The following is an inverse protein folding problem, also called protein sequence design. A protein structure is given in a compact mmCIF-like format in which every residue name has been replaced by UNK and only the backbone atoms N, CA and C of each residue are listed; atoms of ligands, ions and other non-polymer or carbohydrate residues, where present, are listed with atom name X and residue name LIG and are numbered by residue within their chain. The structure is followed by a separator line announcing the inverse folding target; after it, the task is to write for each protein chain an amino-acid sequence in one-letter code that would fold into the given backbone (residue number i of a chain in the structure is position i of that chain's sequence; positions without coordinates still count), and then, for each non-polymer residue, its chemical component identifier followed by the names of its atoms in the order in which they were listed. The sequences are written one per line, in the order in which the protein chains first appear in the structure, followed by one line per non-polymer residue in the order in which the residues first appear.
data_IF_730357684123
#
_entry.id   IF_730357684123
#
_cell.length_a   1.000
_cell.length_b   1.000
_cell.length_c   1.000
_cell.angle_alpha   90.00
_cell.angle_beta   90.00
_cell.angle_gamma   90.00
#
_symmetry.space_group_name_H-M   'P 1'
#
loop_
_entity.id
_entity.type
_entity.pdbx_description
1 polymer ?
#
# COMPACT_ATOMS: atom_id res chain seq x y z
N UNK A 1 14.43 6.54 7.84
CA UNK A 1 14.97 5.13 6.96
C UNK A 1 15.87 4.00 7.15
N UNK A 2 15.95 2.69 7.48
CA UNK A 2 16.68 1.92 7.73
C UNK A 2 16.69 1.12 6.83
N UNK A 3 18.10 0.20 6.53
CA UNK A 3 17.86 -1.21 5.47
C UNK A 3 17.86 -0.93 3.75
N UNK A 4 17.24 -2.16 3.42
CA UNK A 4 16.59 -2.30 2.04
C UNK A 4 18.09 -2.48 1.57
N UNK A 5 17.98 -3.55 0.21
CA UNK A 5 18.86 -3.67 -1.26
C UNK A 5 18.42 -3.01 -2.55
N UNK A 6 19.65 -2.81 -3.00
CA UNK A 6 19.30 -2.80 -4.63
C UNK A 6 20.14 -4.33 -5.30
N UNK A 7 20.29 -4.34 -6.35
CA UNK A 7 19.87 -5.37 -7.11
C UNK A 7 22.00 -6.23 -6.75
N UNK A 8 22.52 -5.48 -6.18
CA UNK A 8 24.14 -6.14 -6.10
C UNK A 8 23.79 -5.98 -4.68
N UNK A 9 23.84 -4.91 -3.57
CA UNK A 9 23.97 -5.19 -2.67
C UNK A 9 23.13 -4.71 -1.33
N UNK A 10 22.88 -5.26 -0.20
CA UNK A 10 21.89 -5.02 0.90
C UNK A 10 22.68 -3.59 1.17
N UNK A 11 21.50 -2.43 1.56
CA UNK A 11 22.23 -1.53 2.49
C UNK A 11 22.76 -1.55 3.19
N UNK A 12 24.37 -0.50 3.66
CA UNK A 12 25.14 -0.49 4.91
C UNK A 12 23.71 0.10 6.04
N UNK A 13 23.80 -0.42 7.38
CA UNK A 13 23.21 -0.34 8.47
C UNK A 13 23.28 1.16 9.08
N UNK A 14 22.77 1.79 8.36
CA UNK A 14 22.49 3.48 8.35
C UNK A 14 21.04 3.61 8.77
N UNK A 15 20.91 4.85 9.62
CA UNK A 15 19.69 5.41 9.54
C UNK A 15 19.78 6.61 8.79
N UNK A 16 18.94 6.63 7.70
CA UNK A 16 18.56 8.35 6.97
C UNK A 16 17.50 8.29 7.27
N UNK A 17 17.32 9.94 7.07
CA UNK A 17 16.56 10.93 8.33
C UNK A 17 16.50 11.95 7.11
N UNK A 18 14.80 11.90 6.38
CA UNK A 18 14.50 13.45 5.23
C UNK A 18 14.05 13.98 6.36
N UNK A 19 14.32 15.61 6.08
CA UNK A 19 13.61 16.87 6.30
C UNK A 19 12.50 17.51 5.17
N UNK A 20 11.40 16.80 5.43
CA UNK A 20 10.29 17.49 4.58
C UNK A 20 10.15 18.43 4.16
N UNK A 21 10.82 19.39 4.95
CA UNK A 21 10.83 21.28 4.88
C UNK A 21 12.23 21.51 4.15
N UNK A 22 12.90 21.50 4.39
CA UNK A 22 14.03 21.31 3.42
C UNK A 22 14.43 20.87 2.58
N UNK A 23 13.72 19.62 2.06
CA UNK A 23 13.85 18.42 1.00
C UNK A 23 15.22 18.18 1.43
N UNK A 24 16.12 18.12 2.25
CA UNK A 24 17.48 17.36 2.35
C UNK A 24 17.32 16.09 3.28
N UNK A 25 17.97 15.05 2.66
CA UNK A 25 18.57 13.57 3.85
C UNK A 25 20.06 13.86 4.74
N UNK A 26 20.04 13.57 5.70
CA UNK A 26 20.76 13.71 6.68
C UNK A 26 21.65 11.78 7.13
N UNK A 27 22.44 11.76 6.60
CA UNK A 27 22.45 9.90 7.00
C UNK A 27 23.42 9.92 8.53
N UNK A 28 23.42 9.21 9.65
CA UNK A 28 23.32 8.96 10.52
C UNK A 28 23.74 7.50 10.93
N UNK A 29 25.39 7.69 10.92
CA UNK A 29 25.68 5.93 11.66
C UNK A 29 25.51 6.08 12.96
N UNK A 30 24.41 4.85 13.06
CA UNK A 30 23.53 4.66 14.08
C UNK A 30 24.54 4.33 15.11
N UNK A 31 24.33 3.68 17.28
CA UNK A 31 25.32 3.77 17.61
C UNK A 31 24.62 2.39 18.62
N UNK A 32 25.44 1.82 19.47
CA UNK A 32 24.72 1.07 20.72
C UNK A 32 24.68 -0.25 19.67
N UNK A 33 23.77 -1.46 19.71
CA UNK A 33 23.37 -2.61 19.17
C UNK A 33 22.69 -2.58 17.94
N UNK A 34 23.81 -1.75 17.39
CA UNK A 34 23.42 -1.37 15.67
C UNK A 34 22.81 -2.74 15.04
N UNK A 35 21.31 -2.92 14.36
CA UNK A 35 21.18 -4.47 13.40
C UNK A 35 21.75 -4.52 12.21
N UNK A 36 22.39 -5.64 12.02
CA UNK A 36 23.33 -6.04 10.56
C UNK A 36 22.54 -5.10 9.58
N UNK A 37 23.37 -5.02 8.28
CA UNK A 37 22.28 -4.93 7.00
C UNK A 37 21.41 -6.03 6.92
N UNK A 38 20.11 -5.73 6.02
CA UNK A 38 18.75 -6.34 6.19
C UNK A 38 18.09 -5.84 4.84
N UNK A 39 17.74 -6.35 4.64
CA UNK A 39 16.25 -6.01 3.93
C UNK A 39 15.25 -6.93 4.06
N UNK A 40 13.68 -6.22 3.34
CA UNK A 40 12.54 -7.63 3.82
C UNK A 40 12.08 -7.30 5.13
N UNK A 41 12.67 -6.16 6.32
CA UNK A 41 12.33 -5.87 7.39
C UNK A 41 11.24 -5.90 7.82
N UNK A 42 10.30 -5.77 8.76
CA UNK A 42 9.15 -4.69 9.31
C UNK A 42 9.41 -3.76 10.22
N UNK A 43 9.56 -3.31 10.20
CA UNK A 43 9.45 -1.28 10.65
C UNK A 43 8.40 -0.64 11.13
N UNK A 44 7.95 -0.30 12.42
CA UNK A 44 7.28 1.12 12.90
C UNK A 44 7.33 2.04 13.68
N UNK A 45 6.93 3.18 14.14
CA UNK A 45 7.09 3.65 15.08
C UNK A 45 6.18 3.81 16.31
N UNK A 46 6.56 3.07 17.76
CA UNK A 46 5.63 3.69 18.46
C UNK A 46 6.35 4.83 19.66
N UNK A 47 5.60 5.72 19.45
CA UNK A 47 6.22 7.22 20.39
C UNK A 47 7.40 7.60 19.43
N UNK A 48 8.82 7.77 20.63
CA UNK A 48 9.45 8.90 19.73
C UNK A 48 10.72 7.25 19.80
N UNK A 49 9.95 6.15 19.29
CA UNK A 49 11.07 4.64 18.80
C UNK A 49 10.76 4.20 17.68
N UNK A 50 11.73 3.82 16.70
CA UNK A 50 11.16 2.87 15.48
C UNK A 50 11.70 1.95 16.25
N UNK A 51 10.92 0.29 15.60
CA UNK A 51 11.09 -0.87 16.09
C UNK A 51 10.86 -1.39 14.67
N UNK A 52 12.49 -2.35 14.48
CA UNK A 52 12.14 -3.19 13.33
C UNK A 52 12.60 -4.79 14.37
N UNK A 53 11.92 -5.66 12.98
CA UNK A 53 11.51 -6.67 13.47
C UNK A 53 11.94 -7.91 11.89
N UNK A 54 12.69 -8.78 12.59
CA UNK A 54 13.33 -9.40 10.93
C UNK A 54 14.27 -9.01 10.01
N UNK A 55 13.25 -9.78 8.79
CA UNK A 55 14.36 -9.31 7.25
C UNK A 55 15.16 -10.80 7.10
N UNK A 56 16.07 -10.52 6.01
CA UNK A 56 17.18 -11.36 5.36
C UNK A 56 18.16 -10.56 5.30
N UNK A 57 19.36 -10.55 6.48
CA UNK A 57 20.33 -9.90 6.58
C UNK A 57 21.37 -10.09 4.84
N UNK A 58 22.35 -9.25 5.84
CA UNK A 58 23.51 -8.98 3.91
C UNK A 58 24.85 -11.13 4.66
N UNK A 59 24.29 -11.62 5.47
CA UNK A 59 24.58 -13.67 5.52
C UNK A 59 23.66 -14.16 5.11
N UNK A 60 23.24 -13.94 4.43
CA UNK A 60 22.28 -14.31 3.85
C UNK A 60 20.92 -15.28 4.87
N UNK A 61 21.12 -14.61 5.92
CA UNK A 61 19.71 -15.17 7.02
C UNK A 61 18.72 -14.68 7.31
N UNK A 62 17.83 -15.31 7.74
CA UNK A 62 16.48 -14.82 8.12
C UNK A 62 16.90 -14.57 9.76
N UNK A 63 15.53 -13.64 10.03
CA UNK A 63 16.14 -13.09 11.36
C UNK A 63 14.56 -13.15 12.03
N UNK A 64 14.62 -13.21 13.29
CA UNK A 64 13.13 -13.00 14.08
C UNK A 64 13.37 -12.16 15.48
N UNK A 65 14.58 -10.94 15.05
CA UNK A 65 14.90 -10.18 16.56
C UNK A 65 14.42 -8.97 15.96
N UNK A 66 13.72 -8.46 17.70
CA UNK A 66 13.34 -6.63 17.34
C UNK A 66 14.59 -5.98 18.02
N UNK A 67 14.54 -4.78 16.96
CA UNK A 67 15.60 -3.91 17.67
C UNK A 67 14.53 -3.10 17.96
N UNK A 68 15.32 -1.71 18.73
CA UNK A 68 14.64 -0.53 18.62
C UNK A 68 15.63 0.49 18.76
N UNK A 69 15.45 1.68 17.81
CA UNK A 69 16.30 2.84 18.00
C UNK A 69 15.60 4.46 18.59
N UNK A 70 16.11 4.68 19.22
CA UNK A 70 15.86 6.30 19.79
C UNK A 70 15.67 7.42 19.22
N UNK A 71 14.76 7.38 18.60
CA UNK A 71 15.00 8.86 17.22
C UNK A 71 15.41 10.13 17.53
N UNK A 72 15.26 10.22 18.96
CA UNK A 72 15.63 11.55 19.45
C UNK A 72 17.51 11.48 19.28
N UNK A 73 17.88 9.96 19.79
CA UNK A 73 19.48 9.45 20.78
C UNK A 73 20.22 9.00 19.45
N UNK A 74 19.33 7.95 18.28
CA UNK A 74 20.02 7.42 17.62
C UNK A 74 20.59 6.73 18.11
N UNK A 75 20.27 5.45 18.94
CA UNK A 75 20.86 4.42 20.27
C UNK A 75 20.08 3.68 19.62
N UNK A 76 20.55 2.51 19.36
CA UNK A 76 20.28 1.36 19.03
C UNK A 76 20.25 0.28 19.93
N UNK A 77 18.98 -0.36 20.43
CA UNK A 77 19.07 -1.37 21.56
C UNK A 77 18.84 -2.60 21.08
N UNK A 78 19.42 -4.46 21.04
CA UNK A 78 19.01 -5.23 21.34
C UNK A 78 17.72 -5.88 21.87
N UNK A 79 16.67 -5.79 21.41
CA UNK A 79 15.31 -6.21 22.27
C UNK A 79 15.88 -7.90 22.71
N UNK A 80 16.36 -8.01 23.89
CA UNK A 80 15.86 -9.42 24.49
C UNK A 80 14.92 -9.76 24.92
N UNK A 81 13.86 -10.13 23.95
CA UNK A 81 12.08 -10.40 24.23
C UNK A 81 12.15 -11.17 25.05
N UNK A 82 11.16 -11.42 25.79
CA UNK A 82 10.79 -12.41 26.84
C UNK A 82 9.66 -13.19 25.98
N UNK A 83 9.93 -14.34 26.19
CA UNK A 83 8.79 -15.46 26.26
C UNK A 83 8.03 -15.80 27.41
N UNK A 84 6.73 -15.06 27.23
CA UNK A 84 5.94 -15.18 28.71
C UNK A 84 5.39 -16.23 28.22
N UNK A 85 5.51 -17.11 28.89
CA UNK A 85 4.38 -18.63 29.22
C UNK A 85 4.28 -19.15 28.01
N UNK A 86 4.63 -18.84 26.75
CA UNK A 86 4.06 -20.24 25.63
C UNK A 86 5.14 -20.46 24.40
N UNK A 87 5.34 -21.22 23.83
CA UNK A 87 6.25 -21.08 22.57
C UNK A 87 5.87 -20.54 21.76
N UNK A 88 6.53 -19.58 20.50
CA UNK A 88 5.97 -18.85 19.30
C UNK A 88 6.20 -17.62 19.46
N UNK A 89 7.48 -17.04 19.87
CA UNK A 89 7.95 -15.71 18.99
C UNK A 89 7.70 -16.34 17.37
N UNK A 90 7.61 -14.91 16.98
CA UNK A 90 7.29 -15.54 15.34
C UNK A 90 8.71 -15.81 14.80
N UNK A 91 8.59 -16.97 14.07
CA UNK A 91 9.74 -17.64 13.05
C UNK A 91 10.70 -16.66 12.67
N UNK A 92 11.89 -16.74 12.43
CA UNK A 92 12.91 -16.25 11.21
C UNK A 92 11.94 -15.77 10.06
N UNK A 93 12.07 -14.24 9.57
CA UNK A 93 11.21 -13.87 7.75
C UNK A 93 11.57 -12.85 7.74
N UNK A 94 11.53 -12.40 6.54
CA UNK A 94 11.50 -11.74 5.60
C UNK A 94 10.24 -11.11 5.48
N UNK A 95 10.20 -9.89 4.96
CA UNK A 95 8.88 -9.92 3.94
C UNK A 95 7.60 -9.36 5.00
N UNK A 96 7.43 -9.93 6.21
CA UNK A 96 6.17 -9.84 7.00
C UNK A 96 6.23 -8.02 6.92
N UNK A 97 4.55 -8.11 7.39
CA UNK A 97 4.28 -6.33 7.63
C UNK A 97 3.49 -6.16 8.91
N UNK A 98 3.94 -4.77 9.70
CA UNK A 98 3.54 -4.71 10.56
C UNK A 98 2.87 -3.23 11.05
N UNK A 99 2.39 -2.91 11.87
CA UNK A 99 1.21 -1.90 12.17
C UNK A 99 1.64 -1.25 13.77
N UNK A 100 1.33 -0.57 14.33
CA UNK A 100 1.80 0.20 15.53
C UNK A 100 0.24 0.14 16.20
N UNK A 101 0.25 0.17 17.27
CA UNK A 101 -1.03 -0.05 18.14
C UNK A 101 -1.01 -0.18 19.75
N UNK A 102 -0.98 1.09 20.05
CA UNK A 102 -1.02 1.36 21.02
C UNK A 102 0.68 1.45 21.59
N UNK A 103 1.05 1.01 22.89
CA UNK A 103 2.18 0.78 23.00
C UNK A 103 3.31 -0.18 22.67
N UNK A 104 2.72 -0.19 21.44
CA UNK A 104 3.52 -1.88 20.63
C UNK A 104 2.95 -1.69 18.97
N UNK A 105 2.54 -3.52 18.75
CA UNK A 105 2.94 -3.28 17.60
C UNK A 105 2.11 -4.96 16.93
N UNK A 106 1.71 -4.61 15.90
CA UNK A 106 1.29 -6.12 15.38
C UNK A 106 2.16 -6.85 14.06
N UNK A 107 2.17 -7.43 14.22
CA UNK A 107 3.24 -8.12 12.87
C UNK A 107 2.38 -9.45 12.34
N UNK A 108 2.30 -9.57 10.77
CA UNK A 108 1.48 -10.78 10.36
C UNK A 108 2.07 -10.82 9.04
N UNK A 109 2.40 -12.07 8.41
CA UNK A 109 2.50 -12.86 7.33
C UNK A 109 4.08 -12.75 7.67
N UNK A 110 4.48 -12.64 6.27
CA UNK A 110 6.19 -13.01 5.92
C UNK A 110 6.61 -14.39 4.94
N UNK A 111 7.81 -14.69 4.89
CA UNK A 111 8.50 -15.63 4.36
C UNK A 111 9.52 -16.17 5.34
N UNK A 112 8.74 -17.13 5.88
CA UNK A 112 10.03 -17.94 6.44
C UNK A 112 11.17 -19.33 5.67
N UNK A 113 11.99 -20.25 6.56
CA UNK A 113 12.11 -21.39 5.69
C UNK A 113 12.63 -22.52 6.64
N UNK A 114 12.37 -23.68 5.93
CA UNK A 114 11.89 -24.94 6.55
C UNK A 114 13.08 -25.07 7.40
N UNK A 115 14.18 -24.80 7.13
CA UNK A 115 15.75 -24.40 7.74
C UNK A 115 15.66 -23.32 8.48
N UNK A 116 14.71 -22.92 8.55
CA UNK A 116 14.23 -21.59 9.60
C UNK A 116 15.35 -20.36 9.43
N UNK A 117 16.37 -20.31 10.39
CA UNK A 117 17.56 -19.65 9.54
C UNK A 117 18.48 -19.27 8.56
N UNK A 118 18.40 -20.59 7.68
CA UNK A 118 19.38 -20.52 6.66
C UNK A 118 17.77 -20.63 4.92
N UNK A 119 18.61 -20.64 4.26
CA UNK A 119 17.83 -20.44 3.01
C UNK A 119 18.39 -21.45 2.37
N UNK A 120 17.29 -22.59 2.49
CA UNK A 120 17.09 -24.06 2.02
C UNK A 120 16.40 -23.87 0.36
N UNK A 121 15.67 -22.67 0.14
CA UNK A 121 14.26 -22.73 -0.85
C UNK A 121 13.53 -23.21 -0.53
N UNK A 122 12.92 -23.41 0.55
CA UNK A 122 11.92 -24.46 0.86
C UNK A 122 11.32 -23.25 1.72
N UNK A 123 10.24 -22.17 1.52
CA UNK A 123 9.44 -21.27 1.62
C UNK A 123 8.73 -21.60 2.43
N UNK A 124 8.34 -21.52 3.95
CA UNK A 124 7.24 -21.35 4.72
C UNK A 124 6.44 -19.99 4.89
N UNK A 125 5.18 -20.24 5.11
CA UNK A 125 4.48 -18.94 5.12
C UNK A 125 3.52 -19.37 6.39
N UNK A 126 3.66 -18.02 7.38
CA UNK A 126 2.61 -18.08 8.51
C UNK A 126 1.79 -17.40 8.43
N UNK A 127 0.65 -17.39 8.60
CA UNK A 127 -0.76 -16.69 8.75
C UNK A 127 -1.73 -16.43 9.89
N UNK A 128 -0.24 -17.01 11.09
CA UNK A 128 -0.52 -16.47 12.45
C UNK A 128 -0.08 -14.64 12.44
N UNK A 129 -1.10 -13.95 14.01
CA UNK A 129 -1.00 -12.47 14.06
C UNK A 129 -0.31 -12.75 15.30
N UNK A 130 0.27 -11.81 15.31
CA UNK A 130 1.38 -11.59 16.62
C UNK A 130 1.73 -10.28 17.20
N UNK A 131 1.71 -9.67 18.36
CA UNK A 131 1.35 -8.41 18.87
C UNK A 131 2.90 -8.73 19.47
N UNK A 132 3.78 -7.56 19.68
CA UNK A 132 4.37 -7.21 20.36
C UNK A 132 4.72 -5.91 21.36
N UNK A 133 4.51 -6.22 22.74
CA UNK A 133 4.67 -5.38 23.44
C UNK A 133 5.56 -4.68 24.21
N UNK A 134 5.96 -3.37 23.79
CA UNK A 134 7.12 -2.86 23.95
C UNK A 134 7.84 -2.04 25.15
N UNK A 135 6.56 -2.82 26.62
CA UNK A 135 6.71 -2.19 27.77
C UNK A 135 6.98 -3.84 28.76
N UNK A 136 6.45 -5.10 28.39
CA UNK A 136 7.25 -5.68 28.99
C UNK A 136 8.18 -6.81 27.69
N UNK A 137 8.31 -6.07 26.73
CA UNK A 137 9.35 -6.72 25.70
C UNK A 137 9.22 -7.88 25.13
N UNK A 138 8.14 -8.47 24.98
CA UNK A 138 7.35 -9.64 25.08
C UNK A 138 6.45 -10.17 23.77
N UNK A 139 6.57 -11.19 22.99
CA UNK A 139 5.37 -11.25 22.39
C UNK A 139 4.06 -11.89 22.37
N UNK A 140 2.88 -12.03 22.08
CA UNK A 140 2.34 -11.94 22.30
C UNK A 140 1.15 -13.07 20.95
N UNK A 141 1.03 -14.24 20.92
CA UNK A 141 -0.08 -14.53 19.99
C UNK A 141 -1.49 -14.44 19.77
N UNK A 142 -1.90 -13.97 18.92
CA UNK A 142 -3.03 -13.02 19.17
C UNK A 142 -4.27 -13.71 18.41
N UNK A 143 -3.93 -14.85 17.39
CA UNK A 143 -4.46 -14.94 16.57
C UNK A 143 -4.32 -16.30 15.80
N UNK A 144 -4.44 -17.80 15.53
CA UNK A 144 -4.15 -18.40 14.79
C UNK A 144 -5.22 -18.53 12.96
N UNK A 145 -4.89 -17.86 12.29
CA UNK A 145 -5.67 -18.01 11.26
C UNK A 145 -5.73 -19.18 10.32
N UNK A 146 -6.57 -20.65 10.23
CA UNK A 146 -6.49 -21.49 9.51
C UNK A 146 -7.01 -21.15 8.21
N UNK A 147 -8.29 -20.21 7.74
CA UNK A 147 -8.80 -19.45 6.78
C UNK A 147 -8.08 -18.67 6.54
N UNK A 148 -6.60 -18.12 7.42
CA UNK A 148 -6.05 -17.45 5.88
C UNK A 148 -5.21 -17.54 5.35
N UNK A 149 -4.60 -17.46 4.69
CA UNK A 149 -3.37 -18.23 3.23
C UNK A 149 -2.16 -17.45 4.06
N UNK A 150 -1.16 -18.48 4.97
CA UNK A 150 -0.03 -17.13 4.93
C UNK A 150 0.60 -16.59 3.59
N UNK A 151 1.57 -15.98 3.45
CA UNK A 151 2.30 -15.01 2.34
C UNK A 151 3.03 -13.73 2.91
N UNK A 152 4.11 -13.53 1.85
CA UNK A 152 4.89 -12.25 2.03
C UNK A 152 4.29 -11.39 1.25
N UNK A 153 5.17 -9.91 1.48
CA UNK A 153 4.84 -8.97 0.78
C UNK A 153 2.78 -8.45 0.59
N UNK A 154 2.29 -8.49 1.82
CA UNK A 154 1.30 -7.93 1.86
C UNK A 154 0.98 -6.62 2.77
N UNK A 155 0.38 -6.71 2.97
CA UNK A 155 -0.30 -4.71 3.74
C UNK A 155 -0.83 -4.80 4.62
N UNK A 156 -0.56 -4.48 5.93
CA UNK A 156 -1.26 -4.26 7.55
C UNK A 156 -1.18 -2.54 7.49
N UNK A 157 -2.45 -2.11 7.82
CA UNK A 157 -2.82 -0.96 8.11
C UNK A 157 -3.72 -0.76 9.12
N UNK A 158 -3.77 0.70 9.96
CA UNK A 158 -4.97 0.94 11.13
C UNK A 158 -5.91 1.67 10.43
N UNK A 159 -6.69 1.39 11.06
CA UNK A 159 -8.31 2.71 10.13
C UNK A 159 -8.89 2.82 11.45
N UNK A 160 -9.06 3.84 12.23
CA UNK A 160 -9.48 3.94 13.67
C UNK A 160 -9.32 3.13 14.60
N UNK A 161 -10.24 2.09 15.04
CA UNK A 161 -9.91 1.49 16.23
C UNK A 161 -10.13 -0.33 15.65
N UNK A 162 -9.76 -0.21 14.33
CA UNK A 162 -9.34 -1.54 13.29
C UNK A 162 -7.97 -1.72 12.86
N UNK A 163 -7.51 -2.92 12.70
CA UNK A 163 -6.52 -3.64 11.73
C UNK A 163 -6.81 -4.06 10.27
N UNK A 164 -6.63 -3.42 9.16
CA UNK A 164 -6.99 -4.34 8.61
C UNK A 164 -5.46 -4.86 8.04
N UNK A 165 -5.48 -5.99 7.16
CA UNK A 165 -4.35 -7.07 6.61
C UNK A 165 -4.51 -7.71 5.33
N UNK A 166 -4.20 -7.92 4.47
CA UNK A 166 -4.15 -8.89 3.26
C UNK A 166 -2.94 -8.28 2.33
N UNK A 167 -4.08 -8.90 1.04
CA UNK A 167 -2.94 -8.95 -0.29
C UNK A 167 -2.16 -9.78 0.09
N UNK A 168 -0.33 -9.54 -1.16
CA UNK A 168 0.38 -9.81 -1.09
C UNK A 168 0.77 -11.78 -1.85
N UNK A 169 2.09 -12.02 -1.80
CA UNK A 169 2.11 -13.28 -2.33
C UNK A 169 2.83 -14.90 -1.71
N UNK A 170 2.06 -15.61 -2.55
CA UNK A 170 2.73 -17.04 -1.79
C UNK A 170 2.98 -18.12 -3.03
N UNK A 171 4.25 -18.80 -2.71
CA UNK A 171 4.93 -19.17 -3.96
C UNK A 171 4.74 -20.22 -4.07
N UNK A 172 3.47 -20.87 -2.98
CA UNK A 172 3.36 -22.38 -2.80
C UNK A 172 2.12 -22.78 -4.06
N UNK A 173 1.73 -21.70 -4.01
CA UNK A 173 0.73 -21.22 -5.31
C UNK A 173 0.96 -21.62 -6.44
N UNK A 174 2.17 -21.33 -6.97
CA UNK A 174 2.36 -21.10 -8.25
C UNK A 174 1.90 -21.82 -9.55
N UNK A 175 1.92 -23.27 -8.93
CA UNK A 175 1.50 -24.62 -9.46
C UNK A 175 0.18 -24.55 -9.92
N UNK A 176 -0.47 -23.92 -8.96
CA UNK A 176 -2.12 -23.83 -9.68
C UNK A 176 -2.69 -22.46 -9.66
N UNK A 177 -1.97 -21.17 -9.67
CA UNK A 177 -2.59 -19.91 -9.25
C UNK A 177 -1.13 -19.53 -9.73
N UNK A 178 -1.61 -17.90 -9.97
CA UNK A 178 -0.66 -16.43 -10.19
C UNK A 178 0.14 -16.24 -8.71
N UNK A 179 -0.13 -16.83 -7.62
CA UNK A 179 0.19 -16.88 -6.21
C UNK A 179 -0.23 -15.37 -5.53
N UNK A 180 -0.37 -14.34 -6.28
CA UNK A 180 -0.58 -13.14 -6.10
C UNK A 180 -2.27 -13.07 -5.61
N UNK A 181 -2.25 -12.18 -4.16
CA UNK A 181 -3.66 -12.63 -3.57
C UNK A 181 -4.29 -10.87 -3.45
N UNK A 182 -5.53 -10.78 -3.37
CA UNK A 182 -6.05 -9.24 -3.09
C UNK A 182 -7.13 -9.78 -1.60
N UNK A 183 -7.39 -10.48 -1.11
CA UNK A 183 -8.25 -10.46 0.22
C UNK A 183 -7.87 -9.62 1.25
N UNK A 184 -8.50 -9.28 1.57
CA UNK A 184 -8.81 -8.09 2.81
C UNK A 184 -9.42 -8.58 4.26
N UNK A 185 -8.64 -8.58 5.32
CA UNK A 185 -9.42 -9.17 6.20
C UNK A 185 -9.07 -7.86 7.58
N UNK A 186 -9.88 -7.90 8.37
CA UNK A 186 -10.13 -6.86 9.31
C UNK A 186 -10.27 -7.84 10.69
N UNK A 187 -9.02 -6.98 11.36
CA UNK A 187 -9.03 -7.69 12.75
C UNK A 187 -9.35 -6.49 14.09
N UNK A 188 -10.42 -7.03 15.19
CA UNK A 188 -10.40 -5.94 16.16
C UNK A 188 -8.75 -6.54 17.12
N UNK A 189 -8.25 -5.59 17.19
CA UNK A 189 -7.04 -6.03 18.08
C UNK A 189 -7.43 -5.98 19.94
N UNK A 190 -8.57 -6.01 20.03
CA UNK A 190 -9.24 -6.17 21.54
C UNK A 190 -9.19 -7.21 21.76
N UNK A 191 -10.43 -8.18 20.90
CA UNK A 191 -10.51 -9.35 21.07
C UNK A 191 -9.89 -10.48 20.48
N UNK A 192 -8.68 -9.88 19.38
CA UNK A 192 -8.53 -10.93 18.30
C UNK A 192 -9.14 -11.50 17.02
N UNK A 193 -10.54 -11.39 17.03
CA UNK A 193 -11.44 -12.09 16.26
C UNK A 193 -10.80 -11.29 15.09
N UNK A 194 -11.11 -12.25 13.85
CA UNK A 194 -11.01 -11.94 12.57
C UNK A 194 -11.64 -12.13 11.94
N UNK A 195 -12.30 -11.07 10.62
CA UNK A 195 -13.47 -11.12 9.92
C UNK A 195 -12.78 -10.53 8.03
N UNK A 196 -13.61 -10.94 7.69
CA UNK A 196 -13.40 -11.15 6.23
C UNK A 196 -13.46 -9.43 5.76
N UNK A 197 -12.76 -8.40 5.67
CA UNK A 197 -13.14 -7.09 4.85
C UNK A 197 -13.32 -7.24 3.07
N UNK A 198 -14.89 -7.34 3.14
CA UNK A 198 -15.37 -7.16 2.06
C UNK A 198 -15.58 -5.51 1.31
N UNK A 199 -14.81 -5.18 0.17
CA UNK A 199 -15.66 -4.05 -0.26
C UNK A 199 -17.23 -3.56 -0.81
N UNK A 200 -17.87 -2.63 -0.14
CA UNK A 200 -19.48 -2.89 0.07
C UNK A 200 -19.63 -2.30 -1.24
N UNK A 201 -18.92 -2.07 -2.60
CA UNK A 201 -19.77 -1.73 -3.83
C UNK A 201 -19.63 -3.22 -4.86
N UNK A 202 -20.93 -3.26 -5.28
CA UNK A 202 -21.42 -4.23 -6.05
C UNK A 202 -20.71 -3.98 -7.64
N UNK A 203 -19.83 -2.56 -7.87
CA UNK A 203 -19.33 -1.64 -8.91
C UNK A 203 -18.05 -1.60 -9.33
N UNK A 204 -16.99 -2.19 -8.26
CA UNK A 204 -15.93 -1.41 -8.46
C UNK A 204 -15.31 -2.97 -7.70
N UNK A 205 -14.67 -3.43 -8.79
CA UNK A 205 -13.91 -4.56 -7.67
C UNK A 205 -12.45 -4.01 -7.28
N UNK A 206 -12.02 -4.45 -6.24
CA UNK A 206 -10.72 -3.34 -5.42
C UNK A 206 -9.81 -3.63 -6.13
N UNK A 207 -8.44 -3.77 -5.40
CA UNK A 207 -7.20 -3.89 -6.47
C UNK A 207 -7.04 -5.05 -7.00
N UNK A 208 -6.32 -5.26 -8.12
CA UNK A 208 -6.24 -7.09 -8.31
C UNK A 208 -5.15 -7.38 -7.63
N UNK A 209 -4.93 -8.85 -7.30
CA UNK A 209 -4.32 -9.59 -6.75
C UNK A 209 -2.53 -9.11 -7.03
N UNK A 210 -1.87 -8.55 -5.96
CA UNK A 210 -0.96 -7.86 -6.22
C UNK A 210 -0.39 -8.12 -5.00
N UNK A 211 1.07 -7.66 -4.69
CA UNK A 211 2.06 -7.76 -3.48
C UNK A 211 2.98 -5.97 -3.76
N UNK A 212 3.62 -6.06 -2.36
CA UNK A 212 4.21 -4.70 -2.10
C UNK A 212 3.56 -3.55 -2.00
N UNK A 213 2.05 -3.40 -2.52
CA UNK A 213 1.40 -2.35 -2.43
C UNK A 213 1.79 -1.37 -1.00
N UNK A 214 1.50 -0.07 -1.10
CA UNK A 214 1.59 1.13 0.21
C UNK A 214 0.18 0.98 0.21
N UNK A 215 -0.41 1.34 1.92
CA UNK A 215 -1.41 1.53 2.16
C UNK A 215 -1.11 2.60 3.41
N UNK A 216 -2.10 3.81 2.89
CA UNK A 216 -1.54 5.33 3.46
C UNK A 216 -2.68 5.39 4.38
N UNK A 217 -2.96 5.33 5.47
CA UNK A 217 -4.35 5.93 6.22
C UNK A 217 -4.56 7.80 6.20
N UNK A 218 -5.27 8.38 5.77
CA UNK A 218 -5.19 9.31 5.64
C UNK A 218 -6.37 10.04 6.42
N UNK A 219 -6.74 9.09 7.09
CA UNK A 219 -8.14 9.56 8.48
C UNK A 219 -8.61 8.83 9.15
N UNK A 220 -9.35 8.48 10.22
CA UNK A 220 -10.03 7.54 10.98
C UNK A 220 -10.51 6.31 10.56
N UNK A 221 -11.35 6.89 8.85
CA UNK A 221 -12.02 6.20 8.48
C UNK A 221 -11.56 5.88 6.68
N UNK A 222 -10.27 6.64 6.29
CA UNK A 222 -10.09 6.68 4.99
C UNK A 222 -8.40 6.21 5.28
N UNK A 223 -8.47 5.42 3.60
CA UNK A 223 -6.89 4.94 3.76
C UNK A 223 -6.72 4.82 2.00
N UNK A 224 -5.78 5.48 1.50
CA UNK A 224 -4.98 5.02 -0.10
C UNK A 224 -4.63 4.03 -0.16
N UNK A 225 -4.55 3.29 -0.93
CA UNK A 225 -3.85 1.83 -1.75
C UNK A 225 -3.54 2.59 -2.86
N UNK A 226 -1.96 2.48 -2.65
CA UNK A 226 -1.66 2.56 -3.99
C UNK A 226 -0.14 1.57 -4.58
N UNK A 227 -0.15 1.41 -6.27
CA UNK A 227 0.99 0.78 -6.47
C UNK A 227 0.69 -0.71 -6.14
N UNK A 228 1.91 -1.26 -6.14
CA UNK A 228 2.64 -2.77 -5.73
C UNK A 228 2.79 -3.70 -7.21
N UNK A 229 3.07 -4.71 -7.46
CA UNK A 229 3.36 -5.68 -8.02
C UNK A 229 2.10 -6.84 -8.41
N UNK A 230 1.87 -6.80 -9.85
CA UNK A 230 1.34 -8.82 -10.27
C UNK A 230 2.17 -9.15 -11.31
N UNK A 231 1.40 -9.97 -11.75
CA UNK A 231 2.57 -11.26 -12.83
C UNK A 231 1.26 -10.17 -14.28
N UNK A 232 0.16 -10.91 -14.05
CA UNK A 232 -0.92 -10.42 -14.85
C UNK A 232 -1.92 -8.94 -14.71
N UNK A 233 -1.57 -8.08 -15.01
CA UNK A 233 -2.61 -6.89 -15.27
C UNK A 233 -3.71 -7.26 -16.17
N UNK A 234 -4.64 -8.04 -15.95
CA UNK A 234 -6.18 -7.94 -15.93
C UNK A 234 -6.58 -6.80 -15.38
N UNK A 235 -6.75 -5.53 -15.90
CA UNK A 235 -7.41 -4.21 -15.77
C UNK A 235 -8.54 -4.93 -15.26
N UNK A 236 -8.75 -5.06 -14.15
CA UNK A 236 -10.32 -5.20 -13.71
C UNK A 236 -10.80 -4.02 -13.34
N UNK A 237 -10.75 -2.92 -14.54
CA UNK A 237 -11.78 -1.56 -14.64
C UNK A 237 -12.73 -2.66 -15.24
N UNK A 238 -13.22 -3.39 -14.83
CA UNK A 238 -14.36 -3.39 -15.06
C UNK A 238 -15.38 -2.88 -14.50
N UNK A 239 -15.76 -1.43 -14.76
CA UNK A 239 -17.17 -0.55 -14.37
C UNK A 239 -18.31 -1.74 -14.32
N UNK A 240 -18.77 -1.67 -13.72
CA UNK A 240 -20.15 -2.94 -13.22
C UNK A 240 -20.79 -2.76 -15.05
N UNK A 241 -20.75 -1.62 -15.61
CA UNK A 241 -21.10 -1.57 -16.88
C UNK A 241 -20.00 -1.97 -18.35
N UNK A 242 -20.00 -2.36 -19.22
CA UNK A 242 -19.46 -2.20 -19.98
C UNK A 242 -18.78 -1.38 -20.54
N UNK A 243 -17.23 -1.26 -21.07
CA UNK A 243 -16.45 0.62 -20.62
C UNK A 243 -17.56 0.95 -22.08
N UNK A 244 -18.09 0.14 -23.25
CA UNK A 244 -18.77 1.04 -23.96
C UNK A 244 -19.91 1.56 -23.72
N UNK A 245 -20.70 0.98 -22.56
CA UNK A 245 -22.21 1.44 -21.69
C UNK A 245 -21.74 2.78 -20.89
N UNK A 246 -20.59 2.42 -20.20
CA UNK A 246 -20.02 3.96 -19.89
C UNK A 246 -19.87 4.86 -20.23
N UNK A 247 -19.05 4.67 -21.47
CA UNK A 247 -19.08 5.67 -22.55
C UNK A 247 -19.39 6.28 -23.20
N UNK A 248 -20.89 5.44 -23.50
CA UNK A 248 -22.36 5.87 -23.97
C UNK A 248 -22.94 7.04 -22.88
N UNK A 249 -22.87 6.20 -21.38
CA UNK A 249 -23.72 7.04 -20.66
C UNK A 249 -22.79 8.71 -19.77
N UNK A 250 -21.38 8.54 -19.80
CA UNK A 250 -21.08 9.34 -19.62
C UNK A 250 -20.27 10.68 -20.50
N UNK A 251 -20.27 10.25 -21.79
CA UNK A 251 -19.39 10.80 -23.11
C UNK A 251 -20.21 12.47 -23.02
N UNK A 252 -20.90 12.77 -22.89
CA UNK A 252 -21.47 14.42 -22.53
C UNK A 252 -21.23 14.81 -21.82
N UNK A 253 -20.93 14.20 -20.55
CA UNK A 253 -20.51 15.07 -19.65
C UNK A 253 -18.75 14.92 -19.06
N UNK A 254 -18.32 13.71 -19.81
CA UNK A 254 -16.65 13.87 -19.50
C UNK A 254 -16.03 15.35 -20.69
N UNK A 255 -17.01 15.54 -21.84
CA UNK A 255 -16.48 16.74 -22.86
C UNK A 255 -16.63 17.81 -21.54
N UNK A 256 -17.45 17.98 -20.75
CA UNK A 256 -17.89 18.92 -19.65
C UNK A 256 -16.24 19.51 -18.60
N UNK A 257 -16.32 18.37 -18.16
CA UNK A 257 -14.86 18.01 -17.63
C UNK A 257 -13.84 19.67 -16.79
N UNK A 258 -13.53 19.52 -18.99
CA UNK A 258 -12.49 20.98 -18.33
C UNK A 258 -13.60 22.24 -18.38
N UNK A 259 -14.54 22.37 -18.66
CA UNK A 259 -15.51 23.63 -17.94
C UNK A 259 -15.43 23.60 -16.60
N UNK A 260 -16.19 22.99 -16.12
CA UNK A 260 -16.19 22.57 -14.98
C UNK A 260 -14.85 23.29 -13.34
N UNK A 261 -13.98 22.41 -13.79
CA UNK A 261 -12.70 22.42 -13.64
C UNK A 261 -12.52 24.20 -12.79
N UNK A 262 -12.59 24.49 -14.32
CA UNK A 262 -12.04 26.24 -13.88
C UNK A 262 -13.21 26.73 -13.43
N UNK A 263 -14.65 26.36 -12.94
CA UNK A 263 -15.52 27.20 -12.41
C UNK A 263 -15.20 26.97 -10.55
N UNK A 264 -14.67 26.45 -10.36
CA UNK A 264 -14.46 26.38 -8.61
C UNK A 264 -12.79 26.94 -8.22
N UNK A 265 -12.23 27.21 -9.38
CA UNK A 265 -10.73 27.62 -9.00
C UNK A 265 -11.04 29.49 -9.00
N UNK A 266 -11.84 29.83 -9.53
CA UNK A 266 -12.57 31.12 -9.33
C UNK A 266 -13.29 31.63 -7.67
N UNK A 267 -13.14 30.23 -6.69
CA UNK A 267 -13.72 30.39 -5.54
C UNK A 267 -12.35 30.41 -4.37
N UNK A 268 -11.75 30.28 -4.71
CA UNK A 268 -10.79 30.25 -3.62
C UNK A 268 -9.15 31.43 -3.85
N UNK A 269 -9.39 32.26 -5.14
CA UNK A 269 -8.70 33.02 -5.06
C UNK A 269 -8.61 34.43 -4.68
N UNK A 270 -8.31 34.71 -3.30
CA UNK A 270 -7.36 35.82 -2.45
C UNK A 270 -5.82 35.65 -3.26
N UNK A 271 -5.71 35.91 -3.76
CA UNK A 271 -4.18 35.92 -4.12
C UNK A 271 -3.31 37.47 -4.00
N UNK A 272 -2.44 37.36 -3.61
CA UNK A 272 -1.93 39.05 -3.53
C UNK A 272 -0.99 38.90 -4.75
N UNK A 273 -0.83 40.60 -4.67
CA UNK A 273 -0.22 41.10 -6.29
C UNK A 273 0.80 41.51 -6.49
N UNK A 274 1.87 40.50 -7.03
CA UNK A 274 3.10 40.64 -7.58
C UNK A 274 3.49 39.51 -7.96
N UNK A 275 3.90 39.87 -10.02
CA UNK A 275 5.20 39.47 -10.50
C UNK A 275 4.34 39.49 -12.29
N UNK A 276 4.01 40.23 -12.80
CA UNK A 276 3.96 40.75 -14.26
C UNK A 276 5.33 40.03 -14.44
N UNK A 277 5.70 38.74 -15.45
CA UNK A 277 7.09 38.65 -16.28
C UNK A 277 6.48 38.27 -17.16
N UNK A 278 5.63 39.07 -18.73
CA UNK A 278 5.50 38.04 -19.86
C UNK A 278 6.70 37.32 -20.39
N UNK A 279 6.39 36.27 -20.67
CA UNK A 279 7.97 35.36 -21.17
C UNK A 279 6.77 34.88 -23.03
N UNK A 280 7.08 35.70 -23.79
CA UNK A 280 6.10 34.99 -25.41
C UNK A 280 6.81 34.16 -25.70
N UNK A 281 6.63 33.00 -25.69
CA UNK A 281 7.02 31.42 -26.41
C UNK A 281 5.82 30.87 -27.29
N UNK A 282 6.27 30.89 -28.75
CA UNK A 282 5.43 30.21 -29.45
C UNK A 282 5.78 29.07 -29.53
N UNK A 283 5.18 28.05 -29.56
CA UNK A 283 5.16 26.82 -30.13
C UNK A 283 4.43 26.35 -31.07
N UNK A 284 4.88 25.21 -31.98
CA UNK A 284 4.66 24.80 -33.06
C UNK A 284 3.23 23.73 -33.10
N UNK A 285 2.28 24.34 -33.89
CA UNK A 285 1.19 23.37 -34.00
C UNK A 285 1.15 22.28 -34.29
N UNK A 286 0.19 20.77 -33.93
CA UNK A 286 0.87 19.92 -34.00
C UNK A 286 -0.01 18.99 -35.37
N UNK A 287 0.64 18.81 -36.27
CA UNK A 287 -0.02 18.43 -37.48
C UNK A 287 -1.41 17.49 -37.72
N UNK A 288 -2.16 18.20 -38.76
CA UNK A 288 -3.28 17.40 -38.52
C UNK A 288 -2.80 16.15 -39.36
N UNK A 289 -2.99 15.07 -38.60
CA UNK A 289 -3.03 13.58 -39.12
C UNK A 289 -2.94 12.54 -37.96
N UNK A 290 -3.86 12.14 -37.10
CA UNK A 290 -4.49 11.19 -36.09
C UNK A 290 -4.88 10.25 -37.10
N UNK A 291 -3.97 8.93 -37.12
CA UNK A 291 -4.95 7.62 -37.59
C UNK A 291 -5.31 6.78 -36.20
N UNK A 292 -6.82 6.52 -36.19
CA UNK A 292 -6.79 6.08 -34.83
C UNK A 292 -5.83 4.62 -34.45
N UNK A 293 -5.60 4.81 -33.03
CA UNK A 293 -5.27 3.64 -31.93
C UNK A 293 -5.41 2.58 -32.30
N UNK A 294 -4.46 2.29 -33.42
CA UNK A 294 -5.19 0.47 -33.13
C UNK A 294 -4.07 -0.16 -31.96
N UNK A 295 -5.40 -1.23 -31.44
CA UNK A 295 -4.75 -1.27 -30.00
C UNK A 295 -3.64 -2.37 -30.68
N UNK A 296 -2.63 -1.84 -29.81
CA UNK A 296 -0.98 -2.77 -29.45
C UNK A 296 -2.10 -3.56 -28.75
N UNK A 297 -1.77 -5.26 -29.68
CA UNK A 297 -1.54 -6.31 -28.88
C UNK A 297 0.16 -6.18 -28.70
N UNK A 298 0.21 -5.91 -27.56
CA UNK A 298 1.75 -6.52 -26.52
C UNK A 298 2.01 -7.79 -27.01
N UNK A 299 2.90 -7.91 -27.45
CA UNK A 299 3.64 -9.19 -28.22
C UNK A 299 4.34 -9.52 -26.29
N UNK A 300 4.28 -11.09 -26.39
CA UNK A 300 4.42 -11.51 -24.89
C UNK A 300 6.31 -11.08 -24.80
N UNK A 301 6.68 -10.50 -23.71
CA UNK A 301 8.24 -10.43 -23.55
C UNK A 301 7.95 -11.77 -22.86
N UNK A 302 9.08 -12.46 -23.42
CA UNK A 302 9.47 -13.78 -22.65
C UNK A 302 11.03 -13.59 -22.01
N UNK A 303 10.74 -12.32 -21.16
CA UNK A 303 11.52 -12.29 -19.98
C UNK A 303 10.91 -13.33 -18.56
N UNK A 304 11.66 -13.95 -17.97
CA UNK A 304 11.09 -15.00 -16.95
C UNK A 304 10.90 -14.10 -15.88
N UNK A 305 9.37 -13.67 -15.69
CA UNK A 305 8.86 -13.50 -14.57
C UNK A 305 7.65 -13.02 -14.73
N UNK A 306 7.67 -11.82 -15.89
CA UNK A 306 6.07 -11.40 -16.47
C UNK A 306 5.67 -10.23 -15.69
N UNK A 307 6.57 -9.49 -14.32
CA UNK A 307 6.07 -9.04 -13.37
C UNK A 307 6.04 -7.61 -13.76
N UNK A 308 4.42 -7.04 -13.79
CA UNK A 308 4.35 -5.41 -14.08
C UNK A 308 4.02 -4.82 -12.90
N UNK A 309 4.76 -3.64 -12.49
CA UNK A 309 4.51 -2.15 -11.86
C UNK A 309 3.25 -1.78 -12.09
N UNK A 310 2.60 -1.18 -10.99
CA UNK A 310 1.80 -0.85 -10.66
C UNK A 310 1.54 0.40 -10.16
N UNK A 311 0.65 1.64 -11.22
CA UNK A 311 1.00 3.03 -10.43
C UNK A 311 -0.75 3.27 -10.27
N UNK A 312 -1.40 2.46 -9.84
CA UNK A 312 -2.95 3.01 -9.73
C UNK A 312 -3.07 3.13 -8.13
N UNK A 313 -4.48 4.57 -8.28
CA UNK A 313 -4.56 4.33 -6.96
C UNK A 313 -6.20 4.43 -6.25
N UNK A 314 -6.67 3.49 -4.91
CA UNK A 314 -7.34 3.04 -4.64
C UNK A 314 -7.71 3.75 -3.27
N UNK A 315 -9.00 4.21 -2.97
CA UNK A 315 -9.47 4.35 -1.98
C UNK A 315 -10.87 3.83 -1.08
N UNK A 316 -10.11 3.53 0.10
CA UNK A 316 -10.84 2.92 0.76
C UNK A 316 -11.79 3.77 2.26
N UNK A 317 -13.02 3.04 2.11
CA UNK A 317 -13.57 4.18 3.24
C UNK A 317 -14.36 3.40 4.29
N UNK A 318 -14.34 3.40 5.26
CA UNK A 318 -15.00 2.28 6.26
C UNK A 318 -16.16 3.36 6.89
N UNK A 319 -16.55 4.36 6.85
CA UNK A 319 -17.31 5.48 6.55
C UNK A 319 -17.78 6.15 5.57
N UNK A 320 -18.40 5.74 4.75
CA UNK A 320 -18.64 6.25 3.70
C UNK A 320 -19.36 7.64 4.14
N UNK A 321 -19.11 8.90 3.48
CA UNK A 321 -19.58 9.85 3.52
C UNK A 321 -21.16 10.02 2.67
N UNK A 322 -22.31 10.91 2.85
CA UNK A 322 -23.54 10.66 2.63
C UNK A 322 -23.65 10.99 0.75
N UNK A 323 -22.78 11.98 0.70
CA UNK A 323 -21.73 12.33 -0.44
C UNK A 323 -20.97 11.02 -1.59
N UNK A 324 -20.28 10.05 -0.78
CA UNK A 324 -20.14 8.79 -1.07
C UNK A 324 -21.03 7.73 -1.62
N UNK A 325 -22.34 7.89 -0.56
CA UNK A 325 -23.41 7.08 -0.44
C UNK A 325 -24.18 7.47 -1.90
N UNK A 326 -24.34 8.64 -1.81
CA UNK A 326 -24.78 9.22 -2.85
C UNK A 326 -24.82 8.80 -4.79
N UNK A 327 -23.37 9.20 -4.53
CA UNK A 327 -22.26 8.66 -5.68
C UNK A 327 -22.69 7.51 -6.33
N UNK A 328 -22.44 6.58 -5.16
CA UNK A 328 -22.77 4.92 -5.33
C UNK A 328 -24.07 4.90 -5.99
N UNK A 329 -25.27 5.79 -5.31
CA UNK A 329 -26.05 5.20 -5.73
C UNK A 329 -26.41 5.50 -7.07
N UNK A 330 -25.67 6.99 -7.20
CA UNK A 330 -26.20 7.58 -8.71
C UNK A 330 -25.51 5.95 -9.57
N UNK A 331 -24.54 5.72 -9.54
CA UNK A 331 -23.46 4.38 -10.61
C UNK A 331 -24.66 3.47 -10.36
N UNK A 332 -24.84 2.89 -9.15
CA UNK A 332 -25.77 1.88 -8.79
C UNK A 332 -27.13 2.06 -9.92
N UNK A 333 -27.82 3.00 -9.89
CA UNK A 333 -29.52 2.91 -10.61
C UNK A 333 -29.04 3.52 -11.51
N UNK A 334 -28.05 4.02 -12.10
CA UNK A 334 -27.65 4.82 -13.70
C UNK A 334 -28.25 5.83 -14.25
N UNK A 335 -28.43 6.11 -12.67
CA UNK A 335 -29.27 8.27 -12.78
C UNK A 335 -28.89 8.98 -13.37
N UNK A 336 -29.49 9.44 -14.30
CA UNK A 336 -28.82 11.03 -14.79
C UNK A 336 -28.29 12.18 -14.37
N UNK A 337 -26.80 11.92 -14.73
CA UNK A 337 -25.81 12.93 -13.64
C UNK A 337 -26.43 14.59 -13.76
N UNK A 338 -26.88 14.40 -15.13
CA UNK A 338 -27.16 16.39 -15.41
C UNK A 338 -28.29 16.69 -14.93
N UNK A 339 -28.98 15.84 -13.42
CA UNK A 339 -30.02 16.66 -12.83
C UNK A 339 -29.99 16.62 -11.33
N UNK A 340 -28.22 16.22 -10.96
CA UNK A 340 -27.77 16.27 -9.50
C UNK A 340 -27.15 17.43 -9.65
N UNK A 341 -27.03 17.97 -8.37
CA UNK A 341 -26.42 19.55 -7.83
C UNK A 341 -24.86 18.83 -8.80
N UNK A 342 -23.68 20.19 -8.98
CA UNK A 342 -22.88 20.33 -9.91
C UNK A 342 -21.70 19.57 -8.93
N UNK A 343 -21.31 19.80 -7.26
CA UNK A 343 -20.49 19.00 -7.25
C UNK A 343 -20.79 17.52 -6.94
N UNK A 344 -21.92 16.56 -6.60
CA UNK A 344 -21.61 15.46 -7.02
C UNK A 344 -21.59 14.96 -8.38
N UNK A 345 -22.13 15.63 -9.42
CA UNK A 345 -21.45 15.56 -10.61
C UNK A 345 -19.74 15.26 -10.71
N UNK A 346 -19.36 16.38 -10.23
CA UNK A 346 -17.35 16.21 -10.25
C UNK A 346 -17.40 15.22 -9.66
N UNK A 347 -17.96 14.48 -7.94
CA UNK A 347 -17.11 13.63 -7.28
C UNK A 347 -17.35 12.41 -7.86
N UNK A 348 -18.79 12.41 -8.68
CA UNK A 348 -18.94 10.95 -9.57
C UNK A 348 -17.96 10.50 -10.58
N UNK A 349 -17.47 11.51 -11.22
CA UNK A 349 -16.22 11.45 -12.15
C UNK A 349 -14.72 11.47 -11.94
N UNK A 350 -14.94 12.37 -11.13
CA UNK A 350 -13.55 11.84 -9.90
C UNK A 350 -13.12 10.93 -9.98
N UNK A 351 -14.10 9.78 -9.16
CA UNK A 351 -14.12 8.53 -9.17
C UNK A 351 -13.88 7.38 -10.67
N UNK A 352 -13.75 7.81 -11.33
CA UNK A 352 -13.72 7.31 -12.63
C UNK A 352 -12.76 7.65 -13.36
N UNK A 353 -12.42 9.05 -13.34
CA UNK A 353 -10.85 9.42 -13.91
C UNK A 353 -9.83 8.29 -13.60
N UNK A 354 -9.00 7.85 -14.91
CA UNK A 354 -7.41 7.18 -14.51
C UNK A 354 -6.32 8.37 -13.50
N UNK A 355 -6.01 7.61 -12.90
CA UNK A 355 -5.10 8.43 -12.24
C UNK A 355 -3.66 8.39 -12.91
N UNK A 356 -3.67 10.12 -13.61
CA UNK A 356 -2.79 10.16 -14.55
C UNK A 356 -1.52 10.87 -13.59
N UNK A 357 -0.89 10.67 -13.45
CA UNK A 357 0.54 11.38 -12.73
C UNK A 357 1.12 12.40 -14.05
N UNK A 358 1.03 13.87 -14.02
CA UNK A 358 1.37 14.16 -14.97
C UNK A 358 2.94 13.67 -14.83
N UNK A 359 3.70 13.76 -16.19
CA UNK A 359 5.50 13.65 -16.24
C UNK A 359 6.02 14.72 -15.45
N UNK A 360 6.99 14.53 -14.53
CA UNK A 360 7.91 15.49 -13.86
C UNK A 360 8.21 16.48 -14.49
#
# INVERSE_FOLDING_TARGET
MFGGRNDRLVAPPQVCQFDPISLAWTIHSGSGQVPPSRDGHSACVVDNRMFIFGGFTAAEEYENQVYCCDLINLQWTRIRAVLSGIPEAPSPRDFSCCVAWRRGFFLWGGRSDAAGHVFSGESCYDSSIYYFDADSQSWSLRARLDNVQGRRSGTMFRLGERIYFGFGFNDLRIRHEDGHLNDLWCLDPCSGSVTRAEPCSAFYRGPCPRRRLVAVPVSNSRVILFGGTCRFVRYSFQPALPAAEFQRLYAPLLARLPALRASVDDSDSEADPADDVERQESGPQPPDDVEPLEQLEEEPDDSIMGLKDLSDMFVLEALPSLQTLCALAVVRWRLPLGQLPVLLQEDVLRRFLPNVLSPP
#
